data_IF_573916283080
#
_entry.id   IF_573916283080
#
_cell.length_a   1.000
_cell.length_b   1.000
_cell.length_c   1.000
_cell.angle_alpha   90.00
_cell.angle_beta   90.00
_cell.angle_gamma   90.00
#
_symmetry.space_group_name_H-M   'P 1'
#
loop_
_entity.id
_entity.type
_entity.pdbx_description
1 polymer ?
#
# COMPACT_ATOMS: atom_id res chain seq x y z
N UNK A 1 15.89 -3.11 -14.96
CA UNK A 1 14.13 -3.07 -14.33
C UNK A 1 13.56 -2.26 -15.84
N UNK A 2 12.48 -2.81 -16.45
CA UNK A 2 11.09 -1.89 -17.42
C UNK A 2 10.58 -1.11 -16.56
N UNK A 3 10.09 -0.35 -16.86
CA UNK A 3 9.28 1.13 -16.60
C UNK A 3 7.73 1.04 -16.88
N UNK A 4 6.69 1.33 -16.10
CA UNK A 4 5.45 1.58 -16.42
C UNK A 4 4.70 2.71 -16.17
N UNK A 5 4.07 3.34 -17.01
CA UNK A 5 3.22 4.30 -16.70
C UNK A 5 1.92 4.62 -15.43
N UNK A 6 2.06 4.88 -14.85
CA UNK A 6 0.56 4.77 -14.03
C UNK A 6 -0.18 5.82 -13.87
N UNK A 7 -1.23 6.10 -14.63
CA UNK A 7 -2.53 6.52 -14.63
C UNK A 7 -1.62 7.65 -15.88
N UNK A 8 -2.54 8.57 -16.76
CA UNK A 8 -2.15 9.71 -17.45
C UNK A 8 -1.70 10.84 -17.17
N UNK A 9 -1.32 11.38 -15.67
CA UNK A 9 -0.58 12.06 -15.43
C UNK A 9 1.14 12.09 -15.28
N UNK A 10 1.87 11.32 -15.84
CA UNK A 10 3.12 10.86 -16.29
C UNK A 10 3.83 10.23 -14.96
N UNK A 11 2.97 9.69 -13.93
CA UNK A 11 3.98 9.00 -12.62
C UNK A 11 4.24 7.38 -13.51
N UNK A 12 5.45 7.82 -14.08
CA UNK A 12 6.52 6.59 -14.33
C UNK A 12 7.64 5.55 -13.43
N UNK A 13 7.35 4.89 -12.48
CA UNK A 13 7.34 3.65 -12.12
C UNK A 13 8.68 2.41 -12.55
N UNK A 14 9.33 1.62 -11.71
CA UNK A 14 9.01 0.51 -12.15
C UNK A 14 8.27 -0.73 -12.33
N UNK A 15 8.55 -1.51 -13.38
CA UNK A 15 7.14 -2.40 -13.60
C UNK A 15 7.18 -3.34 -12.56
N UNK A 16 7.85 -3.39 -10.78
CA UNK A 16 7.69 -3.97 -9.83
C UNK A 16 8.12 -3.10 -8.66
N UNK A 17 7.24 -2.98 -8.22
CA UNK A 17 7.07 -2.19 -6.82
C UNK A 17 7.20 -2.98 -5.52
N UNK A 18 8.34 -2.30 -4.45
CA UNK A 18 8.55 -3.18 -3.32
C UNK A 18 7.61 -2.89 -2.47
N UNK A 19 6.28 -3.46 -1.46
CA UNK A 19 5.88 -3.24 -0.49
C UNK A 19 6.54 -3.54 0.66
N UNK A 20 6.66 -2.24 1.71
CA UNK A 20 7.54 -2.67 3.02
C UNK A 20 6.94 -2.44 4.13
N UNK A 21 5.52 -2.58 3.74
CA UNK A 21 4.97 -3.47 5.35
C UNK A 21 5.45 -4.68 6.05
N UNK A 22 5.74 -5.43 5.79
CA UNK A 22 6.26 -6.97 6.67
C UNK A 22 7.99 -6.54 6.82
N UNK A 23 8.43 -5.27 6.75
CA UNK A 23 9.65 -4.81 7.43
C UNK A 23 9.59 -4.22 8.96
N UNK A 24 8.21 -3.91 9.05
CA UNK A 24 8.10 -3.23 10.93
C UNK A 24 6.62 -3.48 10.82
N UNK A 25 5.65 -4.69 10.05
CA UNK A 25 3.94 -4.41 10.97
C UNK A 25 3.50 -6.01 9.68
N UNK A 26 2.97 -6.74 10.99
CA UNK A 26 2.41 -7.58 10.72
C UNK A 26 2.70 -9.58 10.11
N UNK A 27 4.27 -9.70 10.15
CA UNK A 27 4.90 -10.48 9.56
C UNK A 27 5.76 -11.32 10.58
N UNK A 28 5.24 -11.25 11.93
CA UNK A 28 6.24 -11.51 13.18
C UNK A 28 7.83 -10.66 13.34
N UNK A 29 8.56 -10.99 13.63
CA UNK A 29 9.76 -9.66 13.87
C UNK A 29 10.36 -9.23 12.99
N UNK A 30 10.73 -8.04 12.98
CA UNK A 30 11.45 -7.85 11.89
C UNK A 30 13.07 -7.34 12.72
N UNK A 31 13.88 -7.16 11.57
CA UNK A 31 15.25 -7.00 11.51
C UNK A 31 15.38 -5.71 10.47
N UNK A 32 15.97 -4.79 11.22
CA UNK A 32 16.17 -3.16 10.74
C UNK A 32 17.10 -3.28 9.56
N UNK A 33 18.25 -4.01 9.81
CA UNK A 33 19.28 -4.44 8.95
C UNK A 33 19.03 -5.21 8.16
N UNK A 34 18.49 -6.40 8.08
CA UNK A 34 18.07 -7.06 6.78
C UNK A 34 16.51 -6.32 6.19
N UNK A 35 16.00 -5.12 7.04
CA UNK A 35 14.98 -4.84 5.85
C UNK A 35 16.02 -3.30 5.11
N UNK A 36 16.94 -2.94 5.87
CA UNK A 36 18.07 -2.03 4.79
C UNK A 36 18.40 -2.61 3.29
N UNK A 37 18.87 -3.53 3.77
CA UNK A 37 19.94 -4.87 3.02
C UNK A 37 18.71 -5.12 2.01
N UNK A 38 17.99 -5.25 1.98
CA UNK A 38 16.60 -5.89 1.05
C UNK A 38 15.89 -4.62 0.38
N UNK A 39 16.12 -3.45 0.63
CA UNK A 39 16.09 -2.00 0.17
C UNK A 39 17.28 -2.24 -0.48
N UNK A 40 18.34 -1.95 -0.50
CA UNK A 40 19.45 -1.62 -1.09
C UNK A 40 19.63 -2.62 -2.18
N UNK A 41 19.14 -4.13 -2.30
CA UNK A 41 19.21 -4.71 -2.80
C UNK A 41 18.24 -4.43 -3.41
N UNK A 42 17.11 -4.20 -3.57
CA UNK A 42 15.99 -3.80 -4.88
C UNK A 42 15.84 -2.63 -5.42
N UNK A 43 17.37 -1.65 -4.97
CA UNK A 43 17.31 -0.93 -5.94
C UNK A 43 18.57 -1.45 -6.76
N UNK A 44 19.61 -1.92 -6.41
CA UNK A 44 20.27 -2.40 -7.47
C UNK A 44 19.44 -3.29 -8.29
N UNK A 45 18.49 -3.65 -8.10
CA UNK A 45 17.48 -4.50 -9.70
C UNK A 45 17.33 -3.92 -10.44
N UNK A 46 17.19 -2.14 -9.86
CA UNK A 46 16.15 -1.22 -10.44
C UNK A 46 15.02 -1.33 -9.78
N UNK A 47 14.51 -2.03 -9.31
CA UNK A 47 13.06 -1.21 -8.59
C UNK A 47 13.62 0.00 -7.67
N UNK A 48 12.54 1.52 -8.25
CA UNK A 48 12.15 2.69 -7.89
C UNK A 48 11.12 3.03 -7.11
N UNK A 49 10.26 1.76 -7.38
CA UNK A 49 9.05 2.09 -6.28
C UNK A 49 8.57 1.53 -5.27
N UNK A 50 8.62 2.25 -4.03
CA UNK A 50 8.26 1.64 -2.80
C UNK A 50 7.13 1.89 -2.36
N UNK A 51 6.11 1.27 -1.68
CA UNK A 51 5.53 1.71 -1.16
C UNK A 51 5.27 1.57 0.52
N UNK A 52 4.85 2.10 1.49
CA UNK A 52 4.32 2.62 2.21
C UNK A 52 3.23 2.83 3.15
N UNK A 53 2.89 3.04 4.53
CA UNK A 53 1.82 3.48 4.86
C UNK A 53 2.20 4.36 6.55
N UNK A 54 1.00 4.88 6.93
CA UNK A 54 1.44 6.09 7.93
C UNK A 54 1.08 4.80 9.03
N UNK A 55 0.27 4.04 8.83
CA UNK A 55 -0.47 2.73 9.86
C UNK A 55 0.74 1.51 9.98
N UNK A 56 1.67 1.43 9.41
CA UNK A 56 2.86 0.30 9.15
C UNK A 56 3.60 0.30 10.54
N UNK A 57 3.66 -0.08 11.71
CA UNK A 57 4.31 -0.29 12.72
C UNK A 57 3.76 0.62 13.98
N UNK A 58 2.86 1.42 13.80
CA UNK A 58 2.36 2.98 13.16
C UNK A 58 3.76 3.64 13.63
N UNK A 59 3.43 4.82 12.64
CA UNK A 59 4.87 5.42 11.67
C UNK A 59 6.62 5.06 11.50
N UNK A 60 6.47 3.68 12.36
CA UNK A 60 7.83 3.68 12.05
C UNK A 60 8.53 2.47 10.66
N UNK A 61 7.81 2.16 9.63
CA UNK A 61 7.83 1.85 8.56
C UNK A 61 8.41 3.16 7.70
N UNK A 62 7.50 4.25 7.81
CA UNK A 62 8.26 5.30 6.89
C UNK A 62 9.48 5.65 7.25
N UNK A 63 9.63 5.64 8.42
CA UNK A 63 10.59 6.00 8.94
C UNK A 63 11.96 5.44 8.77
N UNK A 64 11.71 3.85 8.72
CA UNK A 64 12.97 3.21 8.22
C UNK A 64 12.88 3.25 6.47
N UNK A 65 12.02 3.84 5.92
CA UNK A 65 11.99 3.88 4.13
C UNK A 65 12.67 4.99 4.13
N UNK A 66 12.90 5.87 5.11
CA UNK A 66 13.44 7.30 4.82
C UNK A 66 14.81 7.27 5.11
N UNK A 67 15.59 6.26 5.85
CA UNK A 67 16.86 6.10 6.00
C UNK A 67 17.46 5.45 4.76
N UNK A 68 16.62 4.65 3.76
CA UNK A 68 17.16 4.12 2.80
C UNK A 68 16.80 4.64 1.52
N UNK A 69 16.03 5.91 1.57
CA UNK A 69 15.95 6.95 0.07
C UNK A 69 16.94 8.03 0.47
N UNK A 70 17.67 8.61 1.36
CA UNK A 70 18.38 9.89 1.66
C UNK A 70 19.49 9.81 0.53
N UNK A 71 19.21 10.97 0.40
CA UNK A 71 19.70 11.23 -1.15
C UNK A 71 19.78 10.64 -2.62
N UNK A 72 18.29 9.87 -2.72
CA UNK A 72 17.82 9.09 -3.68
C UNK A 72 16.78 9.82 -4.22
N UNK A 73 16.86 11.06 -4.90
CA UNK A 73 15.22 11.20 -5.94
C UNK A 73 15.25 10.60 -7.00
N UNK A 74 15.95 9.66 -7.18
CA UNK A 74 15.25 8.63 -8.43
C UNK A 74 14.32 7.74 -8.02
N UNK A 75 14.24 7.46 -6.77
CA UNK A 75 13.24 6.94 -5.89
C UNK A 75 11.51 7.42 -5.83
N UNK A 76 10.66 6.69 -6.24
CA UNK A 76 9.19 6.94 -5.83
C UNK A 76 8.52 6.41 -4.65
N UNK A 77 8.33 7.30 -3.71
CA UNK A 77 7.80 6.35 -2.77
C UNK A 77 6.20 6.91 -3.06
N UNK A 78 5.38 5.55 -2.67
CA UNK A 78 4.04 5.85 -2.46
C UNK A 78 3.79 5.82 -0.76
N UNK A 79 2.88 6.40 -0.15
CA UNK A 79 2.22 6.10 1.17
C UNK A 79 0.79 6.71 1.19
N UNK A 80 0.56 6.16 2.55
CA UNK A 80 -1.00 5.70 2.48
C UNK A 80 -1.84 6.32 3.88
N UNK A 81 -2.58 7.30 3.80
CA UNK A 81 -3.43 7.75 5.20
C UNK A 81 -5.18 7.19 5.44
N UNK A 82 -5.86 7.19 6.46
CA UNK A 82 -6.97 6.61 6.38
C UNK A 82 -7.27 6.05 7.49
N UNK A 83 -6.68 5.85 8.62
CA UNK A 83 -6.67 4.90 9.63
C UNK A 83 -6.64 5.74 10.49
N UNK A 84 -7.45 5.60 12.01
CA UNK A 84 -7.46 5.93 13.04
C UNK A 84 -6.43 5.08 13.48
N UNK A 85 -5.33 5.57 14.16
CA UNK A 85 -4.17 5.13 14.77
C UNK A 85 -4.03 5.52 16.40
N UNK A 86 -4.97 4.71 17.13
CA UNK A 86 -4.63 4.77 18.71
C UNK A 86 -3.25 4.85 19.16
N UNK A 87 -3.13 5.65 20.65
CA UNK A 87 -1.48 5.92 21.22
C UNK A 87 -1.81 5.17 22.01
N UNK A 88 -2.68 4.12 22.25
CA UNK A 88 -3.37 3.20 22.94
C UNK A 88 -2.72 1.76 22.20
N UNK A 89 -2.12 0.33 23.28
CA UNK A 89 -1.83 -0.47 22.27
C UNK A 89 -1.10 -0.81 21.31
N UNK A 90 -0.18 -1.90 20.80
CA UNK A 90 0.67 -2.40 20.36
C UNK A 90 0.38 -2.85 18.71
N UNK A 91 1.14 -2.66 17.61
CA UNK A 91 0.75 -3.20 16.30
C UNK A 91 -0.57 -2.65 15.38
N UNK A 92 -1.13 -3.58 14.92
CA UNK A 92 -2.73 -3.52 14.74
C UNK A 92 -3.65 -3.36 15.53
N UNK A 93 -3.29 -3.72 17.01
CA UNK A 93 -4.68 -2.93 17.92
C UNK A 93 -4.47 -1.45 17.91
N UNK A 94 -3.93 -0.85 17.56
CA UNK A 94 -3.84 0.68 17.33
C UNK A 94 -4.77 1.13 16.12
N UNK A 95 -5.05 0.04 15.31
CA UNK A 95 -5.86 0.56 13.81
C UNK A 95 -7.38 0.48 14.47
N UNK A 96 -7.98 1.59 14.82
CA UNK A 96 -8.95 1.33 15.24
C UNK A 96 -10.55 2.08 14.64
N UNK A 97 -9.99 2.15 13.07
CA UNK A 97 -11.30 2.34 11.97
C UNK A 97 -10.34 3.11 11.34
N UNK A 98 -11.48 3.55 10.09
CA UNK A 98 -11.14 4.81 9.32
C UNK A 98 -11.01 6.20 9.41
N UNK A 99 -10.86 6.77 8.92
CA UNK A 99 -10.58 8.07 9.54
C UNK A 99 -10.34 8.98 8.00
N UNK A 100 -11.30 9.63 7.20
CA UNK A 100 -10.97 10.43 5.87
C UNK A 100 -11.72 11.62 6.62
N UNK A 101 -11.52 12.06 7.88
CA UNK A 101 -11.98 13.61 7.69
C UNK A 101 -10.79 14.70 7.28
N UNK A 102 -11.07 16.08 6.28
CA UNK A 102 -10.28 16.07 5.68
C UNK A 102 -9.39 17.44 6.50
N UNK A 103 -9.23 17.60 7.75
CA UNK A 103 -8.08 17.76 8.78
C UNK A 103 -7.41 16.62 8.87
N UNK A 104 -7.73 15.53 9.18
CA UNK A 104 -6.88 14.35 9.83
C UNK A 104 -6.07 14.36 8.43
N UNK A 105 -6.64 13.92 7.06
CA UNK A 105 -5.82 13.53 5.65
C UNK A 105 -4.45 14.99 5.73
N UNK A 106 -4.77 15.91 5.76
CA UNK A 106 -3.87 17.01 6.08
C UNK A 106 -2.95 16.65 7.42
N UNK A 107 -3.21 16.43 8.16
CA UNK A 107 -2.25 16.46 9.59
C UNK A 107 -1.69 14.40 9.38
N UNK A 108 -1.82 13.66 8.37
CA UNK A 108 -1.26 12.78 8.36
C UNK A 108 -0.42 12.49 7.06
N UNK A 109 -0.84 13.58 6.06
CA UNK A 109 0.12 13.89 5.33
C UNK A 109 1.43 14.61 5.63
N UNK A 110 1.48 15.79 6.55
CA UNK A 110 2.21 16.58 7.12
C UNK A 110 3.22 15.38 8.07
N UNK A 111 2.47 14.69 8.62
CA UNK A 111 3.38 13.54 9.31
C UNK A 111 4.21 12.44 8.40
N UNK A 112 3.66 12.26 7.48
CA UNK A 112 4.37 11.62 6.59
C UNK A 112 5.26 12.09 5.72
N UNK A 113 5.43 13.25 5.32
CA UNK A 113 5.94 14.22 4.63
C UNK A 113 7.47 14.07 6.25
N UNK A 114 7.21 14.65 6.90
CA UNK A 114 8.34 14.45 8.35
C UNK A 114 8.94 13.03 8.22
N UNK A 115 7.95 12.26 8.93
CA UNK A 115 8.63 10.90 8.83
C UNK A 115 10.01 10.46 7.70
N UNK A 116 9.25 10.20 6.54
CA UNK A 116 10.02 10.24 5.12
C UNK A 116 11.09 11.26 5.06
N UNK A 117 10.90 12.12 5.16
CA UNK A 117 11.94 13.25 5.19
C UNK A 117 12.20 14.01 3.72
N UNK A 118 11.18 14.24 3.12
CA UNK A 118 10.37 14.87 1.69
C UNK A 118 9.76 15.52 1.99
N UNK A 119 10.09 16.94 0.60
CA UNK A 119 9.26 17.91 0.92
C UNK A 119 8.12 17.64 0.19
N UNK A 120 7.95 16.38 -0.67
CA UNK A 120 7.00 16.47 -1.64
C UNK A 120 6.71 14.62 -1.43
N UNK A 121 5.21 14.11 -1.06
CA UNK A 121 5.00 12.80 -1.15
C UNK A 121 5.04 12.56 -3.02
N UNK A 122 5.57 11.50 -3.52
CA UNK A 122 5.29 11.27 -5.07
C UNK A 122 3.55 10.50 -5.62
N UNK A 123 3.14 9.84 -4.69
CA UNK A 123 1.80 9.29 -4.62
C UNK A 123 1.46 8.98 -3.22
N UNK A 124 0.09 9.77 -2.71
CA UNK A 124 -0.87 9.40 -2.02
C UNK A 124 -1.86 8.72 -1.96
N UNK A 125 -2.11 7.59 -1.52
CA UNK A 125 -3.49 7.01 -1.73
C UNK A 125 -4.32 7.44 -0.26
N UNK A 126 -5.68 7.13 -0.74
CA UNK A 126 -6.41 6.76 0.89
C UNK A 126 -6.50 5.04 0.85
N UNK A 127 -6.20 4.82 1.98
CA UNK A 127 -5.72 3.27 2.32
C UNK A 127 -7.19 2.80 2.36
N UNK A 128 -8.46 3.06 2.85
CA UNK A 128 -9.58 2.23 2.42
C UNK A 128 -10.36 3.61 2.55
N UNK A 129 -11.57 3.00 2.07
CA UNK A 129 -12.63 3.96 2.17
C UNK A 129 -13.24 4.32 3.27
N UNK A 130 -13.65 5.58 3.63
CA UNK A 130 -14.16 5.96 4.77
C UNK A 130 -15.86 5.86 4.71
N UNK A 131 -16.83 4.82 5.24
CA UNK A 131 -17.94 5.22 4.76
C UNK A 131 -19.07 6.33 5.27
N UNK A 132 -17.72 6.78 6.39
CA UNK A 132 -18.64 8.48 7.05
C UNK A 132 -18.38 9.77 6.34
N UNK A 133 -17.81 9.44 5.23
CA UNK A 133 -16.78 10.85 4.57
C UNK A 133 -17.16 10.63 2.85
N UNK A 134 -17.45 11.15 2.09
CA UNK A 134 -17.82 11.01 0.75
C UNK A 134 -16.61 11.45 -0.10
N UNK A 135 -16.25 10.19 -1.11
CA UNK A 135 -15.12 10.24 -1.60
C UNK A 135 -14.73 11.72 -2.30
N UNK A 136 -15.74 12.17 -2.87
CA UNK A 136 -15.61 13.54 -3.57
C UNK A 136 -14.56 14.46 -2.31
N UNK A 137 -15.75 14.33 -1.39
CA UNK A 137 -14.67 15.50 -0.10
C UNK A 137 -13.50 14.80 0.37
N UNK A 138 -12.96 13.29 0.31
CA UNK A 138 -11.63 13.24 0.15
C UNK A 138 -10.47 13.49 -0.69
N UNK A 139 -11.38 12.87 -2.36
CA UNK A 139 -10.22 13.71 -3.12
C UNK A 139 -10.51 14.92 -3.44
N UNK A 140 -11.10 15.77 -2.90
CA UNK A 140 -10.67 17.28 -3.13
C UNK A 140 -9.98 17.97 -1.95
N UNK A 141 -9.77 17.00 -0.69
CA UNK A 141 -8.60 17.53 0.05
C UNK A 141 -7.19 16.88 -0.33
N UNK A 142 -7.06 15.96 -1.08
CA UNK A 142 -6.17 15.15 -1.10
C UNK A 142 -5.61 16.40 -2.60
N UNK A 143 -6.45 16.71 -3.38
CA UNK A 143 -6.40 17.54 -4.94
C UNK A 143 -5.93 18.93 -4.00
N UNK A 144 -6.36 19.53 -2.61
CA UNK A 144 -5.70 20.37 -2.31
C UNK A 144 -4.28 20.44 -2.19
N UNK A 145 -4.03 19.41 -1.61
CA UNK A 145 -2.70 19.11 -1.12
C UNK A 145 -1.74 18.84 -2.21
N UNK A 146 -2.07 18.38 -3.54
CA UNK A 146 -1.51 18.53 -5.04
C UNK A 146 -1.44 20.09 -5.17
N UNK A 147 -2.33 20.50 -5.33
CA UNK A 147 -1.84 22.25 -5.42
C UNK A 147 -0.96 22.81 -4.43
N UNK A 148 -0.88 22.56 -3.24
CA UNK A 148 0.08 23.09 -2.60
C UNK A 148 1.37 22.39 -2.73
N UNK A 149 2.01 21.70 -3.61
CA UNK A 149 3.07 20.95 -4.08
C UNK A 149 3.12 19.79 -2.99
N UNK A 150 2.84 19.14 -1.88
CA UNK A 150 2.93 18.56 -0.74
C UNK A 150 2.91 17.11 -1.56
N UNK A 151 2.30 16.64 -2.24
CA UNK A 151 1.84 15.28 -3.12
C UNK A 151 1.65 15.78 -4.27
N UNK A 152 2.42 14.79 -5.07
CA UNK A 152 2.58 14.81 -6.97
C UNK A 152 1.04 13.88 -7.06
N UNK A 153 0.88 12.93 -6.91
CA UNK A 153 0.08 11.91 -7.68
C UNK A 153 -1.00 11.53 -6.90
N UNK A 154 -2.51 10.86 -6.89
CA UNK A 154 -3.30 10.61 -6.12
C UNK A 154 -3.52 9.19 -6.47
N UNK A 155 -3.98 8.33 -5.57
CA UNK A 155 -4.58 6.98 -5.82
C UNK A 155 -5.45 6.52 -5.09
N UNK A 156 -6.19 5.37 -5.06
CA UNK A 156 -7.10 4.80 -4.19
C UNK A 156 -7.05 3.48 -4.08
N UNK A 157 -6.94 2.90 -2.49
CA UNK A 157 -7.40 1.41 -2.17
C UNK A 157 -8.38 1.12 -2.10
N UNK A 158 -9.02 -0.56 -2.50
CA UNK A 158 -9.66 -1.39 -2.27
C UNK A 158 -11.77 -0.50 -2.36
N UNK A 159 -11.07 0.30 -3.46
CA UNK A 159 -12.28 1.09 -3.68
C UNK A 159 -13.13 0.16 -5.27
N UNK A 160 -14.68 0.41 -4.87
CA UNK A 160 -15.45 0.40 -6.33
C UNK A 160 -15.55 0.94 -7.49
N UNK A 161 -15.87 0.24 -8.48
CA UNK A 161 -15.59 0.48 -9.86
C UNK A 161 -16.89 2.13 -9.85
N UNK A 162 -17.80 1.86 -9.06
CA UNK A 162 -18.97 3.40 -9.01
C UNK A 162 -17.47 4.34 -8.07
N UNK A 163 -17.17 4.16 -6.98
CA UNK A 163 -16.56 4.85 -6.19
C UNK A 163 -15.26 5.60 -7.08
N UNK A 164 -14.58 4.71 -7.89
CA UNK A 164 -13.39 5.29 -8.37
C UNK A 164 -13.71 6.12 -9.57
N UNK A 165 -15.11 5.98 -10.40
CA UNK A 165 -15.68 6.77 -11.16
C UNK A 165 -15.69 8.35 -10.37
N UNK A 166 -17.09 8.00 -9.22
CA UNK A 166 -16.88 9.59 -8.61
C UNK A 166 -15.40 10.63 -8.69
N UNK A 167 -14.47 9.65 -7.80
CA UNK A 167 -13.31 10.16 -7.63
C UNK A 167 -12.71 11.08 -8.73
N UNK A 168 -12.54 10.01 -10.16
CA UNK A 168 -11.76 10.46 -11.29
C UNK A 168 -12.30 11.63 -11.61
N UNK A 169 -13.62 11.63 -11.51
CA UNK A 169 -14.89 13.22 -11.82
C UNK A 169 -14.23 14.86 -11.16
N UNK A 170 -13.86 14.18 -9.82
CA UNK A 170 -12.99 15.53 -8.96
C UNK A 170 -11.59 15.62 -9.03
N UNK A 171 -10.47 14.63 -9.15
CA UNK A 171 -9.12 15.15 -9.95
C UNK A 171 -8.41 13.65 -10.16
N UNK A 172 -8.14 13.80 -11.39
CA UNK A 172 -7.58 12.83 -11.93
C UNK A 172 -7.05 11.74 -10.82
N UNK A 173 -6.99 11.13 -10.73
CA UNK A 173 -6.48 9.33 -10.00
C UNK A 173 -5.49 8.48 -10.72
N UNK A 174 -4.03 8.62 -10.21
CA UNK A 174 -2.85 7.60 -11.04
C UNK A 174 -2.99 6.42 -11.10
N UNK A 175 -3.60 5.97 -9.77
CA UNK A 175 -3.54 4.58 -9.23
C UNK A 175 -4.46 3.94 -8.75
N UNK A 176 -4.72 2.88 -8.95
CA UNK A 176 -5.88 1.92 -7.49
C UNK A 176 -5.22 1.02 -7.29
N UNK A 177 -4.91 0.42 -5.74
CA UNK A 177 -4.37 -0.59 -5.44
C UNK A 177 -5.18 -1.51 -4.86
N UNK A 178 -5.39 -2.76 -5.13
CA UNK A 178 -5.75 -3.74 -5.08
C UNK A 178 -5.72 -5.01 -4.49
N UNK A 179 -5.74 -5.98 -3.62
CA UNK A 179 -5.35 -7.41 -4.25
C UNK A 179 -5.48 -8.10 -5.23
N UNK A 180 -4.49 -8.25 -5.83
CA UNK A 180 -4.35 -9.47 -6.83
C UNK A 180 -3.47 -10.24 -6.76
N UNK A 181 -3.82 -11.84 -7.40
CA UNK A 181 -2.83 -12.75 -7.40
C UNK A 181 -3.60 -13.95 -7.74
N UNK A 182 -3.01 -15.20 -8.13
CA UNK A 182 -3.70 -16.32 -8.82
C UNK A 182 -4.69 -16.63 -7.84
N UNK A 183 -4.71 -16.56 -6.58
CA UNK A 183 -6.05 -16.78 -6.13
C UNK A 183 -6.76 -15.65 -5.46
N UNK A 184 -6.52 -14.43 -5.41
CA UNK A 184 -7.83 -13.85 -5.29
C UNK A 184 -7.68 -12.53 -6.42
N UNK A 185 -9.33 -13.16 -7.50
CA UNK A 185 -9.10 -12.37 -8.66
C UNK A 185 -10.14 -11.85 -9.18
N UNK A 186 -10.65 -11.42 -7.60
CA UNK A 186 -12.43 -10.53 -7.58
C UNK A 186 -12.03 -8.98 -8.73
N UNK A 187 -10.67 -8.34 -8.61
CA UNK A 187 -10.60 -7.46 -9.99
C UNK A 187 -10.39 -7.46 -11.43
N UNK A 188 -10.70 -8.62 -11.34
CA UNK A 188 -11.14 -9.17 -13.03
C UNK A 188 -12.77 -8.81 -13.38
N UNK A 189 -13.29 -9.14 -12.59
CA UNK A 189 -15.18 -8.58 -12.51
C UNK A 189 -15.51 -7.30 -13.41
N UNK A 190 -15.09 -6.21 -12.76
CA UNK A 190 -14.94 -5.08 -13.08
C UNK A 190 -13.91 -3.77 -13.11
N UNK A 191 -13.23 -4.01 -11.47
CA UNK A 191 -12.20 -2.60 -11.75
C UNK A 191 -11.18 -2.71 -12.07
N UNK A 192 -10.16 -3.82 -13.35
CA UNK A 192 -9.39 -3.97 -13.72
C UNK A 192 -10.11 -3.22 -15.57
N UNK A 193 -11.28 -3.57 -15.72
CA UNK A 193 -11.80 -2.90 -16.74
C UNK A 193 -11.92 -1.42 -16.51
N UNK A 194 -12.84 -0.64 -15.31
CA UNK A 194 -12.69 0.40 -15.34
C UNK A 194 -12.08 1.58 -14.94
N UNK A 195 -10.16 0.66 -14.63
CA UNK A 195 -9.26 1.14 -14.69
C UNK A 195 -8.92 1.72 -15.88
N UNK A 196 -8.91 0.88 -17.05
CA UNK A 196 -8.44 0.56 -18.41
C UNK A 196 -9.43 1.93 -19.08
N UNK A 197 -10.64 2.20 -18.83
CA UNK A 197 -11.63 3.28 -19.29
C UNK A 197 -10.79 4.14 -18.64
N UNK A 198 -10.37 4.56 -17.73
CA UNK A 198 -10.51 5.82 -17.67
C UNK A 198 -8.69 6.42 -16.86
N UNK A 199 -8.17 5.28 -18.08
CA UNK A 199 -6.67 5.74 -17.67
C UNK A 199 -5.98 5.72 -16.48
N UNK A 200 -6.40 4.68 -15.62
CA UNK A 200 -5.65 4.46 -14.03
C UNK A 200 -4.99 3.35 -14.03
N UNK A 201 -3.98 3.67 -13.23
CA UNK A 201 -2.72 2.44 -13.21
C UNK A 201 -3.59 1.44 -12.17
N UNK A 202 -2.99 0.30 -12.47
CA UNK A 202 -3.57 -0.63 -11.55
C UNK A 202 -2.23 -1.12 -10.85
N UNK A 203 -2.23 -1.47 -9.89
CA UNK A 203 -1.05 -1.67 -8.53
C UNK A 203 -1.36 -3.03 -7.98
N UNK A 204 -1.28 -3.99 -8.20
CA UNK A 204 -1.68 -5.28 -7.50
C UNK A 204 -0.82 -5.60 -6.27
N UNK A 205 -1.15 -5.58 -4.59
CA UNK A 205 -0.46 -6.06 -4.05
C UNK A 205 -0.68 -7.31 -3.58
N UNK A 206 0.18 -8.25 -2.72
CA UNK A 206 0.24 -9.17 -2.14
C UNK A 206 0.45 -10.39 -3.18
N UNK A 207 1.40 -10.07 -4.79
CA UNK A 207 0.71 -10.89 -5.60
C UNK A 207 1.04 -12.86 -5.49
N UNK A 208 1.78 -12.48 -4.20
CA UNK A 208 2.44 -13.92 -3.86
C UNK A 208 2.01 -14.63 -2.92
N UNK A 209 0.53 -13.59 -2.72
CA UNK A 209 -0.54 -14.77 -1.73
C UNK A 209 0.14 -14.25 -0.43
N UNK A 210 0.99 -13.27 0.05
CA UNK A 210 1.14 -13.14 1.64
C UNK A 210 2.78 -14.13 1.61
N UNK A 211 3.07 -14.72 0.66
CA UNK A 211 4.04 -15.59 0.85
C UNK A 211 4.04 -17.10 0.13
N UNK A 212 2.16 -17.25 0.81
CA UNK A 212 2.06 -18.42 0.32
C UNK A 212 2.29 -19.39 -0.78
N UNK A 213 1.75 -18.50 -1.68
CA UNK A 213 2.03 -18.74 -3.45
C UNK A 213 3.74 -18.96 -3.85
N UNK A 214 4.88 -18.92 -3.06
CA UNK A 214 6.07 -19.32 -3.39
C UNK A 214 6.11 -20.87 -3.65
N UNK A 215 5.50 -21.42 -2.54
CA UNK A 215 5.60 -23.21 -2.36
C UNK A 215 6.79 -23.09 -0.73
N UNK A 216 6.92 -21.77 -0.47
CA UNK A 216 7.80 -21.99 0.39
C UNK A 216 7.18 -21.42 2.00
N UNK A 217 5.98 -21.48 1.86
CA UNK A 217 4.79 -21.36 3.14
C UNK A 217 5.38 -21.90 4.46
N UNK A 218 5.49 -21.32 5.46
CA UNK A 218 5.81 -22.18 6.66
C UNK A 218 4.68 -22.57 7.21
N UNK A 219 4.54 -23.63 8.17
CA UNK A 219 3.13 -23.81 8.48
C UNK A 219 2.18 -23.04 9.30
N UNK A 220 1.19 -22.67 9.63
CA UNK A 220 0.20 -22.09 10.51
C UNK A 220 0.48 -22.20 11.85
N UNK A 221 1.25 -22.94 12.29
CA UNK A 221 1.53 -23.33 13.85
C UNK A 221 2.72 -22.65 13.89
N UNK A 222 3.57 -22.73 13.15
CA UNK A 222 4.76 -22.01 13.33
C UNK A 222 4.99 -20.64 13.03
N UNK A 223 4.50 -19.79 12.38
CA UNK A 223 4.09 -18.61 12.41
C UNK A 223 4.28 -18.14 13.80
N UNK A 224 5.00 -17.10 13.82
CA UNK A 224 5.11 -16.07 15.54
C UNK A 224 3.51 -15.76 15.80
N UNK A 225 3.35 -15.11 17.05
CA UNK A 225 2.32 -15.17 17.62
C UNK A 225 1.40 -13.56 17.39
N UNK A 226 2.26 -13.02 17.09
CA UNK A 226 1.91 -11.31 16.40
C UNK A 226 1.96 -11.45 14.61
N UNK A 227 2.32 -12.36 13.86
CA UNK A 227 1.70 -12.99 12.50
C UNK A 227 0.31 -13.38 12.18
N UNK A 228 -0.18 -11.51 11.85
CA UNK A 228 -1.37 -11.62 11.66
C UNK A 228 -1.68 -12.24 10.45
N UNK A 229 -1.39 -13.52 9.36
CA UNK A 229 -1.67 -14.54 8.85
C UNK A 229 -2.43 -15.58 9.53
N UNK A 230 -1.99 -15.37 10.52
CA UNK A 230 -2.66 -16.80 11.68
C UNK A 230 -4.25 -16.24 11.82
N UNK A 231 -4.78 -14.92 11.75
CA UNK A 231 -5.83 -14.80 11.86
C UNK A 231 -6.88 -14.61 10.64
N UNK A 232 -6.56 -14.98 9.60
CA UNK A 232 -7.13 -14.98 7.96
C UNK A 232 -7.43 -16.14 7.57
N UNK A 233 -8.61 -16.46 7.82
CA UNK A 233 -9.23 -17.95 6.95
C UNK A 233 -8.32 -18.99 5.71
N UNK A 234 -8.18 -18.43 4.97
CA UNK A 234 -6.86 -18.99 3.84
C UNK A 234 -5.28 -19.39 4.40
N UNK A 235 -5.27 -18.95 5.28
CA UNK A 235 -3.65 -19.69 6.41
C UNK A 235 -4.00 -20.47 7.41
N UNK A 236 -5.30 -20.67 7.59
CA UNK A 236 -5.96 -21.98 9.08
C UNK A 236 -5.29 -23.54 8.36
N UNK A 237 -5.04 -24.28 9.13
CA UNK A 237 -4.14 -25.50 8.75
C UNK A 237 -5.18 -26.14 8.09
N UNK A 238 -7.10 -26.66 8.13
CA UNK A 238 -7.76 -26.80 7.02
C UNK A 238 -7.72 -26.30 5.74
N UNK A 239 -7.54 -25.39 5.64
CA UNK A 239 -7.16 -24.09 4.61
C UNK A 239 -5.67 -24.60 3.51
N UNK A 240 -4.97 -24.31 4.24
CA UNK A 240 -3.57 -24.39 4.33
C UNK A 240 -3.58 -26.00 3.07
N UNK A 241 -3.89 -27.03 3.86
CA UNK A 241 -3.52 -28.40 3.17
C UNK A 241 -4.32 -28.04 1.82
N UNK A 242 -5.70 -27.49 2.07
CA UNK A 242 -6.25 -27.48 0.38
C UNK A 242 -5.80 -26.49 -0.87
N UNK A 243 -5.16 -25.56 0.26
CA UNK A 243 -4.81 -24.10 -0.59
C UNK A 243 -3.34 -24.82 -0.97
N UNK A 244 -2.25 -25.56 -0.53
CA UNK A 244 -1.70 -26.06 -0.58
C UNK A 244 -1.49 -26.84 -3.08
N UNK A 245 -2.77 -27.26 -3.19
CA UNK A 245 -2.78 -27.57 -4.34
C UNK A 245 -2.19 -27.33 -5.43
N UNK A 246 -2.91 -25.90 -5.31
CA UNK A 246 -2.57 -24.52 -6.06
C UNK A 246 -0.98 -24.20 -6.57
N UNK A 247 -0.48 -24.68 -5.37
CA UNK A 247 0.87 -24.26 -5.61
C UNK A 247 1.89 -25.27 -6.02
N UNK A 248 1.29 -26.82 -5.43
CA UNK A 248 1.89 -28.03 -6.63
C UNK A 248 1.04 -28.02 -8.56
N UNK A 249 0.76 -27.34 -8.95
CA UNK A 249 0.34 -27.00 -10.35
C UNK A 249 0.78 -26.14 -11.08
#
# INVERSE_FOLDING_TARGET
>A
MQQRQLGSQGLTVSALGLGCMGMSFGYGQNDERQSLNTLARAFELGINFLDTAEVYGPYTNEALVAKAIKGRSDIKVATKFGFRISEQGEGRARMTGANSDPAHIRRAVEGSLQRLGVETIELLYQHRPDPAVPVEDVVGTMADLVREGKVKYLGLSEVSSATLRRAQAVHPISALQSEYSLWSRDPEWDILATCRELNIGFVPYSPLGRGFLTGKFPAADTLAADDFRRTLPRFQLDAQAHNQRLVDR
#
